data_IF_478545969187
#
_entry.id   IF_478545969187
#
_cell.length_a   1.000
_cell.length_b   1.000
_cell.length_c   1.000
_cell.angle_alpha   90.00
_cell.angle_beta   90.00
_cell.angle_gamma   90.00
#
_symmetry.space_group_name_H-M   'P 1'
#
loop_
_entity.id
_entity.type
_entity.pdbx_description
1 polymer ?
#
# COMPACT_ATOMS: atom_id res chain seq x y z
N UNK A 1 16.61 -5.71 13.43
CA UNK A 1 15.84 -6.71 13.73
C UNK A 1 15.31 -6.60 12.36
N UNK A 2 15.50 -7.60 11.16
CA UNK A 2 15.95 -6.80 9.73
C UNK A 2 15.41 -8.39 8.76
N UNK A 3 14.08 -8.77 9.04
CA UNK A 3 13.95 -10.14 8.01
C UNK A 3 12.87 -10.51 8.54
N UNK A 4 11.88 -9.79 7.92
CA UNK A 4 10.79 -9.72 7.20
C UNK A 4 10.06 -9.07 6.39
N UNK A 5 10.76 -8.55 5.50
CA UNK A 5 10.13 -7.95 4.13
C UNK A 5 10.79 -8.46 3.23
N UNK A 6 11.44 -9.46 2.98
CA UNK A 6 11.76 -10.08 1.55
C UNK A 6 11.14 -11.36 0.92
N UNK A 7 10.14 -11.94 2.30
CA UNK A 7 8.62 -12.83 1.98
C UNK A 7 7.73 -12.41 2.39
N UNK A 8 7.27 -10.95 1.96
CA UNK A 8 5.33 -10.81 2.07
C UNK A 8 5.15 -10.79 0.90
N UNK A 9 4.11 -11.92 0.78
CA UNK A 9 3.34 -12.44 -0.12
C UNK A 9 2.38 -11.14 -0.70
N UNK A 10 2.18 -10.81 -1.90
CA UNK A 10 1.53 -9.53 -2.26
C UNK A 10 -0.19 -9.43 -1.37
N UNK A 11 -0.45 -10.28 -0.87
CA UNK A 11 -2.06 -10.76 -0.40
C UNK A 11 -2.07 -9.73 0.64
N UNK A 12 -0.33 -10.26 1.45
CA UNK A 12 -0.55 -9.74 2.80
C UNK A 12 -0.19 -8.10 2.72
N UNK A 13 0.78 -7.97 1.80
CA UNK A 13 0.71 -6.40 1.92
C UNK A 13 -0.44 -6.03 1.62
N UNK A 14 -1.16 -6.33 0.70
CA UNK A 14 -2.39 -5.85 0.50
C UNK A 14 -3.77 -5.92 1.46
N UNK A 15 -3.31 -6.34 2.65
CA UNK A 15 -4.05 -6.65 3.29
C UNK A 15 -3.43 -5.66 4.53
N UNK A 16 -2.16 -5.54 4.77
CA UNK A 16 -1.59 -4.86 5.32
C UNK A 16 -1.86 -2.97 5.27
N UNK A 17 -1.78 -2.51 4.08
CA UNK A 17 -1.92 -1.49 3.45
C UNK A 17 -3.58 -1.10 3.51
N UNK A 18 -4.45 -1.91 4.06
CA UNK A 18 -5.98 -1.63 3.98
C UNK A 18 -6.30 -1.34 5.66
N UNK A 19 -5.09 -2.18 6.27
CA UNK A 19 -4.89 -1.79 8.21
C UNK A 19 -4.51 -0.21 8.14
N UNK A 20 -3.38 -0.26 7.60
CA UNK A 20 -3.17 1.38 7.00
C UNK A 20 -3.99 2.65 6.88
N UNK A 21 -4.93 2.48 6.03
CA UNK A 21 -6.14 2.87 5.19
C UNK A 21 -6.94 3.13 6.55
N UNK A 22 -7.32 1.96 6.78
CA UNK A 22 -8.13 2.17 8.15
C UNK A 22 -8.00 3.00 9.06
N UNK A 23 -7.16 3.64 9.13
CA UNK A 23 -6.54 4.29 10.61
C UNK A 23 -7.07 5.47 10.39
N UNK A 24 -7.24 6.32 9.06
CA UNK A 24 -7.99 7.61 8.37
C UNK A 24 -9.19 7.49 9.49
N UNK A 25 -10.02 6.42 9.94
CA UNK A 25 -10.94 6.63 10.44
C UNK A 25 -10.82 6.48 11.86
N UNK A 26 -9.67 6.50 12.53
CA UNK A 26 -9.32 5.95 13.77
C UNK A 26 -9.25 7.15 14.41
N UNK A 27 -9.47 7.56 15.99
CA UNK A 27 -9.30 8.34 16.81
C UNK A 27 -7.92 8.71 16.81
N UNK A 28 -7.21 8.06 16.34
CA UNK A 28 -5.56 8.02 16.88
C UNK A 28 -4.99 9.37 15.62
N UNK A 29 -6.20 9.66 14.82
CA UNK A 29 -5.56 10.77 14.09
C UNK A 29 -6.61 11.90 14.25
N UNK A 30 -7.51 11.69 14.75
CA UNK A 30 -8.45 12.68 14.90
C UNK A 30 -7.74 14.07 16.31
N UNK A 31 -6.88 13.63 17.13
CA UNK A 31 -5.65 14.35 17.76
C UNK A 31 -4.89 15.03 17.53
N UNK A 32 -4.15 14.92 15.89
CA UNK A 32 -3.47 15.18 14.99
C UNK A 32 -3.67 16.35 14.94
N UNK A 33 -2.57 17.18 14.82
CA UNK A 33 -2.76 18.77 14.06
C UNK A 33 -2.86 18.17 12.65
N UNK A 34 -3.95 19.34 12.35
CA UNK A 34 -4.46 19.38 11.29
C UNK A 34 -3.70 19.03 9.44
N UNK A 35 -2.55 20.08 9.60
CA UNK A 35 -1.67 19.71 8.36
C UNK A 35 -0.77 18.40 8.14
N UNK A 36 -0.77 17.76 9.58
CA UNK A 36 -0.63 16.27 9.64
C UNK A 36 -1.34 15.23 9.10
N UNK A 37 -2.71 15.62 10.11
CA UNK A 37 -3.88 14.77 9.28
C UNK A 37 -4.32 14.74 8.14
N UNK A 38 -4.17 15.99 7.47
CA UNK A 38 -4.74 16.35 5.97
C UNK A 38 -3.20 15.53 4.97
N UNK A 39 -2.03 15.76 5.65
CA UNK A 39 -1.20 14.40 4.38
C UNK A 39 -1.14 13.18 4.59
N UNK A 40 -1.58 13.15 5.84
CA UNK A 40 -2.28 11.46 6.62
C UNK A 40 -3.21 11.29 4.96
N UNK A 41 -4.27 11.79 5.53
CA UNK A 41 -5.53 11.80 4.18
C UNK A 41 -5.06 11.38 2.91
N UNK A 42 -4.33 12.04 2.35
CA UNK A 42 -3.18 12.29 1.17
C UNK A 42 -2.79 11.17 1.01
N UNK A 43 -1.53 10.60 1.56
CA UNK A 43 -0.96 9.33 1.44
C UNK A 43 -1.60 8.26 1.30
N UNK A 44 -2.68 8.07 2.57
CA UNK A 44 -3.38 7.03 2.56
C UNK A 44 -4.44 6.75 0.96
N UNK A 45 -5.13 8.23 1.01
CA UNK A 45 -5.75 8.29 -0.70
C UNK A 45 -4.38 7.82 -1.47
N UNK A 46 -3.55 8.12 -1.70
CA UNK A 46 -2.42 7.66 -2.79
C UNK A 46 -1.99 6.13 -2.48
N UNK A 47 -2.01 5.50 -1.82
CA UNK A 47 -2.03 3.69 -1.27
C UNK A 47 -2.83 3.32 -1.81
N UNK A 48 -4.05 3.84 -1.61
CA UNK A 48 -5.16 2.82 -1.94
C UNK A 48 -5.56 2.70 -3.49
N UNK A 49 -5.07 4.05 -4.14
CA UNK A 49 -4.83 3.98 -5.25
C UNK A 49 -4.31 3.18 -6.16
N UNK A 50 -2.98 3.27 -5.82
CA UNK A 50 -1.98 1.79 -5.99
C UNK A 50 -2.10 0.65 -5.44
N UNK A 51 -2.80 0.39 -4.55
CA UNK A 51 -3.33 -0.82 -4.23
C UNK A 51 -4.53 -1.50 -4.66
N UNK A 52 -5.40 -0.52 -5.76
CA UNK A 52 -6.30 -0.78 -6.35
C UNK A 52 -5.30 -0.99 -7.81
N UNK A 53 -4.63 -0.56 -7.97
CA UNK A 53 -3.70 -0.74 -9.94
C UNK A 53 -3.16 -1.63 -9.88
N UNK A 54 -2.79 -2.82 -8.48
CA UNK A 54 -1.69 -3.73 -8.41
C UNK A 54 -2.83 -4.81 -8.40
N UNK A 55 -3.87 -4.83 -7.77
CA UNK A 55 -5.21 -5.40 -7.21
C UNK A 55 -5.37 -5.78 -9.17
N UNK A 56 -5.99 -4.82 -10.15
CA UNK A 56 -5.93 -4.87 -11.67
C UNK A 56 -5.00 -5.96 -12.39
N UNK A 57 -3.68 -5.28 -11.81
CA UNK A 57 -2.63 -6.17 -12.33
C UNK A 57 -2.88 -7.03 -12.35
N UNK A 58 -2.91 -7.65 -11.04
CA UNK A 58 -3.50 -9.42 -10.59
C UNK A 58 -4.22 -10.24 -11.20
N UNK A 59 -5.45 -9.39 -11.23
CA UNK A 59 -6.91 -9.80 -11.80
C UNK A 59 -6.22 -9.90 -13.46
N UNK A 60 -5.40 -8.65 -13.94
CA UNK A 60 -5.80 -9.37 -15.66
C UNK A 60 -4.56 -10.59 -16.01
N UNK A 61 -3.80 -10.83 -14.82
CA UNK A 61 -2.96 -11.42 -15.41
C UNK A 61 -3.06 -12.61 -15.19
N UNK A 62 -4.33 -13.30 -14.26
CA UNK A 62 -5.15 -14.31 -14.05
C UNK A 62 -6.53 -14.77 -15.29
N UNK A 63 -6.75 -13.37 -16.13
CA UNK A 63 -7.45 -13.76 -17.05
C UNK A 63 -6.99 -13.61 -18.74
N UNK A 64 -6.02 -13.13 -18.74
CA UNK A 64 -5.11 -13.28 -19.54
C UNK A 64 -3.80 -14.03 -19.81
N UNK A 65 -3.89 -15.51 -21.00
CA UNK A 65 -2.60 -15.93 -21.63
C UNK A 65 -2.05 -14.93 -21.35
N UNK A 66 -0.52 -14.95 -21.86
CA UNK A 66 0.58 -13.63 -22.53
C UNK A 66 1.66 -13.43 -21.28
N UNK A 67 2.57 -14.13 -20.91
CA UNK A 67 4.27 -13.70 -21.94
C UNK A 67 4.48 -12.50 -21.53
N UNK A 68 3.92 -11.83 -20.45
CA UNK A 68 4.66 -10.52 -19.78
C UNK A 68 5.34 -10.60 -18.48
N UNK A 69 6.68 -10.78 -18.59
CA UNK A 69 7.30 -10.39 -17.99
C UNK A 69 7.40 -10.56 -16.17
N UNK A 70 8.07 -10.93 -15.30
CA UNK A 70 7.86 -11.17 -13.71
C UNK A 70 8.51 -9.84 -13.31
N UNK A 71 9.03 -9.00 -13.61
CA UNK A 71 9.26 -7.55 -13.32
C UNK A 71 8.32 -6.62 -13.04
N UNK A 72 7.39 -6.17 -14.32
CA UNK A 72 6.32 -5.60 -13.60
C UNK A 72 5.47 -5.73 -12.53
N UNK A 73 5.43 -6.86 -11.63
CA UNK A 73 4.80 -7.46 -10.71
C UNK A 73 5.52 -6.87 -9.69
N UNK A 74 6.63 -6.55 -9.45
CA UNK A 74 8.29 -6.60 -8.49
C UNK A 74 8.21 -5.27 -8.43
N UNK A 75 7.90 -3.93 -9.48
CA UNK A 75 7.59 -3.20 -9.36
C UNK A 75 6.44 -2.54 -8.62
N UNK A 76 5.53 -3.20 -9.14
CA UNK A 76 4.24 -2.88 -8.50
C UNK A 76 4.32 -3.10 -6.50
N UNK A 77 5.18 -4.55 -7.00
CA UNK A 77 5.09 -4.28 -4.64
C UNK A 77 5.90 -3.31 -4.39
N UNK A 78 6.78 -3.48 -5.15
CA UNK A 78 7.85 -1.78 -4.23
C UNK A 78 7.08 -0.43 -3.97
N UNK A 79 6.31 -0.43 -5.11
CA UNK A 79 5.18 0.94 -4.98
C UNK A 79 4.43 0.87 -3.93
N UNK A 80 4.05 0.01 -3.36
CA UNK A 80 3.26 -0.75 -2.49
C UNK A 80 3.80 -0.43 -1.13
N UNK A 81 5.15 -1.31 -1.16
CA UNK A 81 6.29 -0.89 0.41
C UNK A 81 6.54 0.54 0.69
N UNK A 82 6.45 1.18 -0.64
CA UNK A 82 6.89 2.62 -0.33
C UNK A 82 6.19 3.66 0.01
N UNK A 83 4.67 3.25 -0.15
CA UNK A 83 3.56 3.78 -0.21
C UNK A 83 3.42 4.31 1.27
N UNK A 84 3.47 2.26 1.79
CA UNK A 84 3.01 2.39 3.32
C UNK A 84 4.36 2.87 3.96
N UNK A 85 5.13 2.73 3.82
CA UNK A 85 6.43 3.37 4.41
C UNK A 85 6.06 4.79 4.51
N UNK A 86 5.88 5.26 3.46
CA UNK A 86 5.30 7.01 3.45
C UNK A 86 4.05 6.68 4.08
N UNK A 87 3.11 6.09 4.38
CA UNK A 87 2.28 6.32 5.48
C UNK A 87 2.38 6.47 6.65
N UNK A 88 3.24 5.23 6.91
CA UNK A 88 3.68 4.87 8.63
C UNK A 88 4.24 6.08 8.87
N UNK A 89 5.19 6.93 8.06
CA UNK A 89 6.43 8.16 9.06
C UNK A 89 4.99 8.93 8.77
N UNK A 90 3.66 9.88 8.58
CA UNK A 90 2.66 10.38 9.12
C UNK A 90 2.13 10.11 10.08
N UNK A 91 2.53 8.65 10.65
CA UNK A 91 1.21 7.93 11.57
C UNK A 91 2.38 7.85 12.87
N UNK A 92 3.56 7.52 12.98
CA UNK A 92 4.65 7.54 13.96
C UNK A 92 6.04 8.06 14.03
#
# INVERSE_FOLDING_TARGET
MSKNLESKNIEQLLSEADELIQQINSDVIKDMEEEHRLQFEKHAQNLKKIKSEVQEKIEKKGTSEISSSADGMHEAIQDIVKSMKDLKNYLF
#
